data_IF_112904991661
#
_entry.id   IF_112904991661
#
_cell.length_a   1.000
_cell.length_b   1.000
_cell.length_c   1.000
_cell.angle_alpha   90.00
_cell.angle_beta   90.00
_cell.angle_gamma   90.00
#
_symmetry.space_group_name_H-M   'P 1'
#
loop_
_entity.id
_entity.type
_entity.pdbx_description
1 polymer ?
#
# COMPACT_ATOMS: atom_id res chain seq x y z
N UNK A 1 15.40 13.21 4.83
CA UNK A 1 14.11 13.78 4.34
C UNK A 1 14.15 13.60 6.16
N UNK A 2 13.26 14.62 6.79
CA UNK A 2 12.67 14.12 8.15
C UNK A 2 11.26 14.23 8.01
N UNK A 3 10.28 13.81 9.25
CA UNK A 3 9.05 12.90 9.13
C UNK A 3 8.09 14.06 8.59
N UNK A 4 8.09 15.77 9.12
CA UNK A 4 7.23 16.88 8.38
C UNK A 4 7.28 16.71 6.86
N UNK A 5 8.32 16.53 6.48
CA UNK A 5 8.67 16.69 4.80
C UNK A 5 7.89 15.92 4.10
N UNK A 6 8.40 14.33 4.48
CA UNK A 6 7.87 13.18 4.00
C UNK A 6 5.97 13.08 4.01
N UNK A 7 5.66 13.55 5.45
CA UNK A 7 3.83 14.63 5.48
C UNK A 7 3.44 14.93 4.28
N UNK A 8 3.78 15.99 4.26
CA UNK A 8 4.15 17.48 3.11
C UNK A 8 3.99 16.97 2.04
N UNK A 9 5.22 16.51 1.37
CA UNK A 9 5.68 15.71 0.33
C UNK A 9 4.21 14.30 -0.34
N UNK A 10 3.49 13.78 0.88
CA UNK A 10 2.49 12.63 0.30
C UNK A 10 1.67 13.33 -0.54
N UNK A 11 1.32 12.59 -1.73
CA UNK A 11 0.03 13.00 -2.28
C UNK A 11 -0.44 11.78 -2.91
N UNK A 12 -1.82 12.02 -3.54
CA UNK A 12 -2.26 10.63 -4.25
C UNK A 12 -1.84 10.50 -5.80
N UNK A 13 -1.04 9.09 -6.09
CA UNK A 13 -0.12 8.87 -7.00
C UNK A 13 -1.33 8.17 -7.91
N UNK A 14 -1.08 8.21 -9.20
CA UNK A 14 -2.19 7.37 -10.28
C UNK A 14 -1.79 6.93 -11.24
N UNK A 15 -0.19 7.44 -11.37
CA UNK A 15 0.58 6.68 -12.29
C UNK A 15 1.41 5.94 -11.71
N UNK A 16 1.68 4.33 -11.81
CA UNK A 16 2.66 4.01 -11.62
C UNK A 16 3.76 3.46 -12.36
N UNK A 17 5.11 2.54 -12.54
CA UNK A 17 5.37 1.88 -13.36
C UNK A 17 5.27 0.92 -13.51
N UNK A 18 4.41 0.05 -14.80
CA UNK A 18 4.15 -1.34 -14.75
C UNK A 18 5.45 -2.26 -14.62
N UNK A 19 6.19 -1.87 -14.94
CA UNK A 19 7.81 -3.10 -14.72
C UNK A 19 8.08 -3.13 -13.38
N UNK A 20 7.85 -1.86 -12.18
CA UNK A 20 8.77 -1.82 -11.16
C UNK A 20 7.65 -2.97 -10.27
N UNK A 21 8.35 -4.06 -9.75
CA UNK A 21 7.92 -4.75 -8.44
C UNK A 21 8.44 -4.48 -7.16
N UNK A 22 7.93 -4.55 -6.33
CA UNK A 22 8.32 -4.19 -4.87
C UNK A 22 9.23 -5.59 -4.61
N UNK A 23 10.31 -5.15 -3.64
CA UNK A 23 10.68 -6.97 -3.30
C UNK A 23 9.95 -6.83 -1.76
N UNK A 24 9.71 -8.65 -1.68
CA UNK A 24 9.88 -8.77 -0.37
C UNK A 24 9.68 -8.33 0.76
N UNK A 25 11.21 -7.91 1.11
CA UNK A 25 11.82 -7.10 1.68
C UNK A 25 10.97 -5.09 2.11
N UNK A 26 11.16 -4.76 1.05
CA UNK A 26 10.23 -3.12 0.99
C UNK A 26 8.67 -3.14 1.79
N UNK A 27 8.18 -4.49 1.16
CA UNK A 27 6.34 -4.44 1.86
C UNK A 27 7.00 -5.35 3.11
N UNK A 28 7.70 -5.86 3.60
CA UNK A 28 7.76 -6.07 4.90
C UNK A 28 8.12 -5.11 5.78
N UNK A 29 8.94 -4.34 5.22
CA UNK A 29 9.46 -2.65 6.44
C UNK A 29 8.27 -1.95 6.57
N UNK A 30 7.29 -1.83 5.37
CA UNK A 30 6.14 -0.86 5.55
C UNK A 30 5.28 -1.60 6.47
N UNK A 31 4.76 -3.08 6.51
CA UNK A 31 4.33 -3.32 7.19
C UNK A 31 4.50 -3.21 8.37
N UNK A 32 5.73 -3.73 9.13
CA UNK A 32 5.95 -3.36 9.96
C UNK A 32 5.97 -1.93 10.60
N UNK A 33 5.98 -0.74 9.70
CA UNK A 33 5.88 0.70 10.73
C UNK A 33 4.38 0.50 10.60
N UNK A 34 3.40 0.07 9.52
CA UNK A 34 1.68 0.08 9.60
C UNK A 34 1.75 -0.30 10.63
N UNK A 35 1.91 -1.36 11.45
CA UNK A 35 1.38 -2.28 12.55
C UNK A 35 2.13 -1.65 13.82
N UNK A 36 2.43 -0.64 13.70
CA UNK A 36 3.08 0.25 14.97
C UNK A 36 1.29 1.88 15.14
N UNK A 37 0.61 1.46 14.49
CA UNK A 37 -0.08 2.46 14.46
C UNK A 37 -1.55 2.40 15.27
N UNK A 38 -1.48 3.58 16.57
CA UNK A 38 -2.41 3.10 16.90
C UNK A 38 -3.51 2.94 16.60
N UNK A 39 -4.73 1.91 17.74
CA UNK A 39 -6.36 1.26 18.02
C UNK A 39 -6.58 1.50 19.28
N UNK A 40 -7.67 1.67 18.90
CA UNK A 40 -8.62 1.61 19.90
C UNK A 40 -8.48 0.44 20.88
N UNK A 41 -7.52 0.65 22.00
CA UNK A 41 -7.34 -1.04 22.99
C UNK A 41 -6.69 -1.46 22.91
N UNK A 42 -5.42 -0.39 21.65
CA UNK A 42 -4.75 -1.95 20.96
C UNK A 42 -5.09 -3.05 20.59
N UNK A 43 -6.61 -3.15 20.18
CA UNK A 43 -6.87 -4.55 19.44
C UNK A 43 -6.44 -4.89 18.13
N UNK A 44 -5.89 -4.27 17.77
CA UNK A 44 -5.33 -4.42 16.06
C UNK A 44 -6.32 -5.41 15.20
N UNK A 45 -7.12 -4.22 15.24
CA UNK A 45 -8.49 -5.39 14.68
C UNK A 45 -8.35 -5.12 12.39
N UNK A 46 -7.09 -4.86 12.35
CA UNK A 46 -7.11 -4.45 10.83
C UNK A 46 -6.29 -5.92 10.11
N UNK A 47 -7.17 -6.37 8.92
CA UNK A 47 -6.52 -7.42 8.20
C UNK A 47 -5.88 -7.02 6.59
N UNK A 48 -4.86 -7.30 6.24
CA UNK A 48 -4.66 -6.73 4.82
C UNK A 48 -4.20 -7.83 3.88
N UNK A 49 -4.55 -7.41 3.42
CA UNK A 49 -4.73 -8.25 2.05
C UNK A 49 -3.73 -7.83 0.82
N UNK A 50 -2.56 -8.26 0.98
CA UNK A 50 -1.77 -8.14 0.19
C UNK A 50 -1.77 -9.06 -1.52
N UNK A 51 -2.23 -8.49 -2.95
CA UNK A 51 -2.96 -8.49 -4.14
C UNK A 51 -1.25 -8.31 -4.98
N UNK A 52 -0.22 -9.18 -5.49
CA UNK A 52 1.11 -9.29 -6.63
C UNK A 52 0.43 -9.71 -7.42
N UNK A 53 -0.06 -10.95 -7.40
CA UNK A 53 -0.88 -11.38 -8.67
C UNK A 53 -1.23 -10.40 -10.18
N UNK A 54 -0.81 -10.50 -11.14
CA UNK A 54 -1.25 -9.17 -12.02
C UNK A 54 -2.61 -9.95 -12.63
N UNK A 55 -3.15 -11.48 -12.83
CA UNK A 55 -4.79 -11.81 -12.66
C UNK A 55 -5.49 -11.19 -12.27
N UNK A 56 -5.16 -11.39 -10.67
CA UNK A 56 -5.94 -10.20 -9.57
C UNK A 56 -5.65 -8.99 -9.44
N UNK A 57 -5.25 -8.40 -10.01
CA UNK A 57 -4.89 -6.59 -10.18
C UNK A 57 -5.48 -6.72 -10.95
N UNK A 58 -5.57 -7.06 -12.08
CA UNK A 58 -6.41 -7.23 -13.21
C UNK A 58 -8.06 -7.02 -13.22
N UNK A 59 -8.31 -8.13 -12.37
CA UNK A 59 -9.72 -8.41 -11.70
C UNK A 59 -10.33 -7.64 -10.92
N UNK A 60 -9.57 -6.84 -10.16
CA UNK A 60 -9.97 -5.86 -8.83
C UNK A 60 -9.65 -4.37 -9.80
N UNK A 61 -9.04 -3.72 -10.95
CA UNK A 61 -9.51 -3.12 -11.87
C UNK A 61 -10.62 -2.96 -12.34
N UNK A 62 -11.13 -3.93 -12.66
CA UNK A 62 -12.17 -4.10 -13.34
C UNK A 62 -13.68 -4.15 -12.57
N UNK A 63 -13.63 -4.47 -11.53
CA UNK A 63 -14.58 -4.25 -10.30
C UNK A 63 -14.47 -2.57 -9.39
N UNK A 64 -13.03 -2.02 -9.95
CA UNK A 64 -12.97 -0.83 -9.15
C UNK A 64 -12.89 0.40 -10.60
N UNK A 65 -13.75 0.23 -11.28
CA UNK A 65 -14.54 1.27 -12.08
C UNK A 65 -13.45 1.19 -13.45
N UNK A 66 -12.10 0.57 -13.56
CA UNK A 66 -11.55 0.56 -14.75
C UNK A 66 -10.06 1.25 -14.50
N UNK A 67 -9.63 1.77 -13.13
CA UNK A 67 -9.07 2.42 -12.58
C UNK A 67 -7.41 2.23 -12.68
N UNK A 68 -6.59 2.29 -13.82
CA UNK A 68 -5.94 2.30 -13.18
C UNK A 68 -4.71 2.75 -12.14
N UNK A 69 -4.22 1.26 -12.42
CA UNK A 69 -2.97 1.51 -10.56
C UNK A 69 -1.81 1.60 -11.02
#
# INVERSE_FOLDING_TARGET
>A
MDLFDAVAQRRSVKKFDPSHAMTEAEIASLFEAVILSPTSYNIQNWRFVLVTDPERKAALRAAGFGQAQ
#
